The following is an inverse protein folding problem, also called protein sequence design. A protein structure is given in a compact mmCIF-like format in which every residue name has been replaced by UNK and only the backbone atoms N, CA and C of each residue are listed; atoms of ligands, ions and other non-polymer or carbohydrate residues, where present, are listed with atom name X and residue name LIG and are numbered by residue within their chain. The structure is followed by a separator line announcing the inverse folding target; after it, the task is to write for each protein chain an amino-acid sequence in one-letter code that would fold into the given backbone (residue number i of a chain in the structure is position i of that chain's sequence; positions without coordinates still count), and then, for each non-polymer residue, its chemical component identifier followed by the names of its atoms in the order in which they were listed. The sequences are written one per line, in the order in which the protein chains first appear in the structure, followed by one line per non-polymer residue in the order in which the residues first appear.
data_IF_364981658561
#
_entry.id   IF_364981658561
#
_cell.length_a   1.000
_cell.length_b   1.000
_cell.length_c   1.000
_cell.angle_alpha   90.00
_cell.angle_beta   90.00
_cell.angle_gamma   90.00
#
_symmetry.space_group_name_H-M   'P 1'
#
loop_
_entity.id
_entity.type
_entity.pdbx_description
1 polymer ?
#
# COMPACT_ATOMS: atom_id res chain seq x y z
N UNK A 1 -0.72 19.58 -29.25
CA UNK A 1 0.46 18.92 -28.94
C UNK A 1 0.28 18.33 -27.52
N UNK A 2 0.27 17.52 -26.93
CA UNK A 2 1.08 17.00 -25.16
C UNK A 2 1.58 18.28 -25.13
N UNK A 3 1.79 19.38 -24.03
CA UNK A 3 3.37 19.69 -23.74
C UNK A 3 3.93 18.54 -23.31
N UNK A 4 5.35 19.15 -23.97
CA UNK A 4 6.66 18.25 -23.24
C UNK A 4 6.76 18.29 -21.65
N UNK A 5 6.69 17.29 -21.15
CA UNK A 5 6.38 17.22 -19.80
C UNK A 5 8.55 18.16 -19.12
N UNK A 6 8.22 18.61 -18.07
CA UNK A 6 9.11 19.02 -17.42
C UNK A 6 10.52 18.53 -17.48
N UNK A 7 11.58 18.95 -18.23
CA UNK A 7 12.71 18.03 -17.83
C UNK A 7 12.38 16.46 -18.71
N UNK A 8 11.91 16.31 -19.27
CA UNK A 8 12.16 14.62 -20.13
C UNK A 8 13.23 14.07 -20.55
N UNK A 9 14.20 14.78 -20.91
CA UNK A 9 15.52 15.14 -21.62
C UNK A 9 16.40 14.92 -20.45
N UNK A 10 16.16 15.12 -19.24
CA UNK A 10 17.15 15.21 -17.95
C UNK A 10 17.12 13.69 -17.18
N UNK A 11 16.71 12.77 -18.27
CA UNK A 11 16.55 11.37 -17.14
C UNK A 11 17.72 10.79 -16.73
N UNK A 12 18.94 11.26 -17.29
CA UNK A 12 20.53 11.03 -16.95
C UNK A 12 21.02 11.53 -15.75
N UNK A 13 20.44 12.61 -14.96
CA UNK A 13 19.93 12.99 -13.63
C UNK A 13 20.41 11.89 -13.05
N UNK A 14 19.01 11.21 -12.62
CA UNK A 14 18.66 10.73 -11.54
C UNK A 14 19.18 9.45 -12.04
N UNK A 15 19.47 9.26 -13.40
CA UNK A 15 20.31 7.27 -13.73
C UNK A 15 21.94 7.64 -13.38
N UNK A 16 22.38 8.63 -13.01
CA UNK A 16 23.78 8.99 -12.41
C UNK A 16 23.54 8.65 -11.18
N UNK A 17 22.88 9.73 -9.99
CA UNK A 17 21.81 9.31 -8.75
C UNK A 17 21.93 7.92 -8.59
N UNK A 18 21.18 7.31 -9.58
CA UNK A 18 21.22 5.43 -9.05
C UNK A 18 22.41 4.70 -9.19
N UNK A 19 23.28 5.31 -10.31
CA UNK A 19 25.18 4.81 -10.15
C UNK A 19 25.59 5.04 -9.03
N UNK A 20 25.21 6.05 -8.09
CA UNK A 20 25.66 6.26 -6.77
C UNK A 20 25.47 5.21 -5.68
N UNK A 21 24.83 4.42 -5.79
CA UNK A 21 24.06 3.55 -4.75
C UNK A 21 23.79 1.86 -4.92
N UNK A 22 23.96 0.98 -4.06
CA UNK A 22 23.83 -0.74 -4.39
C UNK A 22 22.74 -0.63 -4.41
N UNK A 23 21.63 0.13 -3.90
CA UNK A 23 20.00 -0.10 -4.28
C UNK A 23 19.00 1.42 -4.39
N UNK A 24 18.23 1.35 -3.71
CA UNK A 24 17.33 2.05 -4.32
C UNK A 24 17.14 3.58 -2.98
N UNK A 25 18.02 3.16 -2.14
CA UNK A 25 17.69 4.26 -0.79
C UNK A 25 18.34 5.60 -1.19
N UNK A 26 19.18 5.78 -2.31
CA UNK A 26 19.43 7.21 -2.67
C UNK A 26 18.28 7.81 -3.16
N UNK A 27 17.08 7.23 -3.59
CA UNK A 27 16.36 7.97 -3.77
C UNK A 27 14.91 8.08 -3.03
N UNK A 28 15.01 6.69 -2.10
CA UNK A 28 13.93 6.25 -1.14
C UNK A 28 14.70 6.03 0.47
N UNK A 29 15.30 6.62 1.00
CA UNK A 29 16.25 6.02 2.24
C UNK A 29 15.19 5.11 3.19
N UNK A 30 16.02 3.84 3.79
CA UNK A 30 14.64 3.09 4.39
C UNK A 30 14.11 1.60 3.32
N UNK A 31 13.92 1.86 1.70
CA UNK A 31 12.95 1.66 0.65
C UNK A 31 13.33 -0.15 1.63
N UNK A 32 14.86 -0.38 1.16
CA UNK A 32 15.09 -1.62 1.73
C UNK A 32 14.40 -2.39 2.63
N UNK A 33 14.42 -1.76 3.77
CA UNK A 33 13.62 -2.39 4.85
C UNK A 33 11.86 -2.38 4.93
N UNK A 34 11.66 -1.77 4.10
CA UNK A 34 10.24 -1.91 3.96
C UNK A 34 10.11 -2.89 2.95
N UNK A 35 10.89 -3.04 2.06
CA UNK A 35 10.76 -4.29 0.85
C UNK A 35 11.04 -5.31 1.57
N UNK A 36 11.98 -5.52 1.97
CA UNK A 36 12.12 -6.90 3.35
C UNK A 36 10.88 -7.24 4.18
N UNK A 37 10.57 -6.37 4.99
CA UNK A 37 9.06 -6.46 6.09
C UNK A 37 8.08 -7.18 5.06
N UNK A 38 7.80 -6.63 3.52
CA UNK A 38 6.72 -6.88 2.16
C UNK A 38 7.34 -7.90 2.08
N UNK A 39 7.92 -9.11 2.49
CA UNK A 39 8.66 -10.58 1.66
C UNK A 39 9.14 -10.70 0.67
N UNK A 40 10.65 -9.37 -0.20
CA UNK A 40 11.08 -9.54 -0.85
C UNK A 40 12.56 -10.23 0.24
N UNK A 41 13.32 -10.85 -0.76
CA UNK A 41 14.32 -11.27 -0.26
C UNK A 41 15.75 -10.47 -0.27
N UNK A 42 16.66 -10.24 0.13
CA UNK A 42 18.03 -9.49 0.07
C UNK A 42 18.22 -9.84 -1.32
N UNK A 43 18.67 -11.57 -1.32
CA UNK A 43 19.09 -11.81 -2.66
C UNK A 43 18.35 -11.69 -3.83
N UNK A 44 16.88 -11.19 -3.95
CA UNK A 44 15.90 -10.92 -4.70
C UNK A 44 16.42 -9.30 -5.04
N UNK A 45 16.30 -8.86 -4.07
CA UNK A 45 16.82 -7.25 -4.28
C UNK A 45 18.22 -6.91 -4.54
N UNK A 46 19.29 -7.68 -4.57
CA UNK A 46 20.57 -7.77 -4.82
C UNK A 46 20.58 -8.15 -6.43
N UNK A 47 19.97 -9.04 -6.55
CA UNK A 47 20.04 -9.60 -8.15
C UNK A 47 19.46 -8.68 -9.15
N UNK A 48 18.82 -7.99 -8.66
CA UNK A 48 17.87 -7.13 -9.45
C UNK A 48 19.05 -5.76 -9.53
N UNK A 49 19.42 -4.93 -8.13
CA UNK A 49 20.10 -3.74 -8.20
C UNK A 49 21.02 -3.74 -8.69
N UNK A 50 21.87 -4.76 -8.55
CA UNK A 50 23.14 -4.93 -9.15
C UNK A 50 23.12 -4.85 -10.83
N UNK A 51 22.27 -5.22 -11.73
CA UNK A 51 21.89 -4.81 -12.93
C UNK A 51 21.43 -3.94 -13.17
N UNK A 52 20.50 -3.16 -12.71
CA UNK A 52 20.21 -1.59 -12.96
C UNK A 52 21.43 -0.71 -13.12
N UNK A 53 21.03 0.36 -14.21
CA UNK A 53 22.28 0.97 -15.33
C UNK A 53 21.60 2.35 -14.84
N UNK A 54 20.18 2.84 -14.55
CA UNK A 54 19.21 3.61 -14.66
C UNK A 54 17.74 3.44 -15.02
N UNK A 55 17.11 4.49 -14.55
CA UNK A 55 15.80 4.18 -14.06
C UNK A 55 14.78 3.04 -15.11
N UNK A 56 15.40 3.33 -16.94
CA UNK A 56 14.49 2.35 -17.81
C UNK A 56 14.83 1.42 -17.41
N UNK A 57 16.02 0.75 -17.10
CA UNK A 57 16.33 -0.42 -16.99
C UNK A 57 15.53 -1.40 -15.42
N UNK A 58 15.17 -0.91 -14.82
CA UNK A 58 14.13 -1.77 -13.76
C UNK A 58 13.09 -2.48 -14.15
N UNK A 59 12.44 -2.04 -14.74
CA UNK A 59 11.24 -2.95 -15.32
C UNK A 59 11.80 -4.58 -15.95
N UNK A 60 12.80 -4.19 -16.73
CA UNK A 60 13.57 -5.35 -17.40
C UNK A 60 14.35 -5.91 -16.14
N UNK A 61 15.15 -5.44 -15.24
CA UNK A 61 15.52 -6.29 -14.03
C UNK A 61 14.72 -7.25 -13.61
N UNK A 62 13.90 -6.21 -12.87
CA UNK A 62 12.89 -7.32 -11.75
C UNK A 62 11.92 -8.26 -12.82
N UNK A 63 11.91 -8.14 -13.92
CA UNK A 63 10.98 -8.86 -15.25
C UNK A 63 11.84 -10.38 -15.09
N UNK A 64 13.45 -9.86 -15.32
CA UNK A 64 14.34 -11.49 -15.46
C UNK A 64 14.33 -11.75 -13.80
N UNK A 65 14.61 -11.16 -12.67
CA UNK A 65 14.55 -11.75 -11.40
C UNK A 65 12.95 -12.70 -11.08
N UNK A 66 11.64 -11.89 -11.55
CA UNK A 66 10.74 -12.62 -11.56
C UNK A 66 10.26 -13.87 -11.93
N UNK A 67 11.12 -14.04 -13.47
CA UNK A 67 11.04 -15.02 -14.50
C UNK A 67 12.03 -16.27 -13.91
N UNK A 68 13.32 -16.05 -13.14
CA UNK A 68 14.03 -17.07 -12.67
C UNK A 68 13.41 -17.43 -11.33
N UNK A 69 12.89 -16.96 -10.75
CA UNK A 69 12.01 -17.62 -9.30
C UNK A 69 11.03 -18.23 -9.61
N UNK A 70 10.11 -17.77 -10.88
CA UNK A 70 8.86 -18.52 -11.68
C UNK A 70 9.66 -19.94 -11.79
N UNK A 71 10.18 -19.88 -12.56
CA UNK A 71 10.84 -21.63 -12.94
C UNK A 71 11.15 -22.40 -12.06
N UNK A 72 11.87 -21.83 -10.55
CA UNK A 72 12.43 -22.22 -9.72
C UNK A 72 11.17 -22.92 -9.06
N UNK A 73 10.11 -22.03 -9.00
CA UNK A 73 8.89 -22.72 -8.11
C UNK A 73 7.92 -23.96 -9.16
N UNK A 74 7.69 -23.75 -10.38
CA UNK A 74 7.89 -24.61 -11.36
C UNK A 74 7.87 -26.20 -11.14
N UNK A 75 9.38 -25.56 -10.84
CA UNK A 75 10.71 -26.43 -10.96
C UNK A 75 10.12 -27.96 -9.06
N UNK A 76 9.93 -26.52 -8.37
CA UNK A 76 9.78 -27.50 -6.92
C UNK A 76 7.94 -28.07 -7.33
N UNK A 77 7.28 -27.12 -7.94
CA UNK A 77 5.55 -27.72 -7.86
C UNK A 77 5.75 -29.19 -8.51
N UNK A 78 6.17 -29.33 -9.37
CA UNK A 78 6.30 -30.63 -10.40
C UNK A 78 6.91 -31.90 -9.60
N UNK A 79 7.74 -31.37 -8.46
CA UNK A 79 8.45 -32.32 -7.48
C UNK A 79 7.64 -32.68 -6.74
N UNK A 80 6.62 -31.72 -6.02
CA UNK A 80 5.60 -32.04 -5.47
C UNK A 80 5.97 -31.22 -3.69
N UNK A 81 7.22 -30.48 -4.14
CA UNK A 81 7.88 -29.65 -2.89
C UNK A 81 6.73 -28.13 -3.09
N UNK A 82 5.26 -28.75 -2.79
CA UNK A 82 4.50 -27.67 -2.37
C UNK A 82 4.68 -26.09 -1.97
N UNK A 83 5.36 -26.47 -0.38
CA UNK A 83 5.95 -25.53 0.55
C UNK A 83 6.60 -24.54 -0.34
N UNK A 84 8.05 -24.55 -0.64
CA UNK A 84 8.90 -24.39 -1.58
C UNK A 84 8.78 -23.64 -2.85
N UNK A 85 7.45 -24.26 -3.49
CA UNK A 85 6.72 -23.35 -4.82
C UNK A 85 6.14 -22.54 -4.59
N UNK A 86 5.14 -22.41 -2.96
CA UNK A 86 4.44 -21.44 -2.71
C UNK A 86 5.30 -20.09 -2.41
N UNK A 87 6.25 -20.13 -1.64
CA UNK A 87 7.12 -18.92 -1.73
C UNK A 87 7.68 -18.91 -2.48
N UNK A 88 8.56 -19.38 -3.59
CA UNK A 88 9.21 -18.81 -4.57
C UNK A 88 8.41 -18.07 -5.52
N UNK A 89 6.44 -18.86 -5.68
CA UNK A 89 5.83 -18.07 -6.48
C UNK A 89 5.30 -16.46 -6.12
N UNK A 90 5.25 -16.74 -4.68
CA UNK A 90 5.00 -14.97 -4.00
C UNK A 90 5.79 -14.34 -4.50
N UNK A 91 7.64 -14.70 -4.40
CA UNK A 91 8.44 -14.06 -4.53
C UNK A 91 8.66 -13.29 -5.65
N UNK A 92 8.41 -14.28 -7.10
CA UNK A 92 7.88 -13.75 -8.35
C UNK A 92 7.19 -13.09 -8.41
N UNK A 93 6.00 -13.23 -7.77
CA UNK A 93 4.35 -12.31 -7.82
C UNK A 93 5.34 -11.00 -7.59
N UNK A 94 6.03 -10.73 -6.88
CA UNK A 94 6.76 -9.47 -6.43
C UNK A 94 7.19 -8.72 -6.65
N UNK A 95 8.45 -9.87 -7.54
CA UNK A 95 9.29 -9.08 -8.47
C UNK A 95 8.04 -8.19 -9.94
N UNK A 96 7.28 -9.20 -10.61
CA UNK A 96 6.56 -9.16 -11.32
C UNK A 96 5.58 -7.69 -11.38
N UNK A 97 5.30 -7.53 -10.14
CA UNK A 97 4.33 -6.18 -9.59
C UNK A 97 5.38 -4.69 -9.43
N UNK A 98 6.60 -5.04 -9.31
CA UNK A 98 7.78 -4.38 -9.47
C UNK A 98 8.39 -3.72 -11.01
N UNK A 99 8.20 -5.05 -11.89
CA UNK A 99 8.47 -4.67 -13.52
C UNK A 99 7.65 -3.64 -13.32
N UNK A 100 6.11 -3.47 -13.28
CA UNK A 100 5.18 -3.06 -13.67
C UNK A 100 5.39 -1.68 -13.40
N UNK A 101 5.41 -1.20 -12.08
CA UNK A 101 5.10 -0.14 -11.57
C UNK A 101 5.73 1.12 -12.44
N UNK A 102 7.29 1.06 -12.94
CA UNK A 102 7.36 2.06 -13.74
C UNK A 102 6.69 2.46 -15.08
N UNK A 103 6.04 1.76 -15.89
CA UNK A 103 5.14 1.98 -17.13
C UNK A 103 3.76 2.28 -16.88
N UNK A 104 3.92 3.76 -16.60
CA UNK A 104 2.31 4.17 -16.33
C UNK A 104 1.42 4.67 -17.67
N UNK A 105 1.72 3.50 -18.50
CA UNK A 105 0.93 3.65 -19.71
C UNK A 105 -0.20 2.10 -19.48
N UNK A 106 -1.62 2.40 -19.83
CA UNK A 106 -2.62 1.78 -20.18
C UNK A 106 -2.73 0.75 -21.44
N UNK A 107 -2.41 -0.41 -21.32
CA UNK A 107 -2.42 -1.40 -22.66
C UNK A 107 -1.28 -1.28 -23.23
N UNK A 108 -0.11 -1.28 -22.33
CA UNK A 108 1.54 -1.09 -23.06
C UNK A 108 1.41 -2.65 -22.51
N UNK A 109 2.12 -3.06 -23.32
CA UNK A 109 2.27 -4.97 -23.61
C UNK A 109 3.34 -5.25 -22.59
N UNK A 110 4.07 -4.46 -22.21
CA UNK A 110 5.09 -5.24 -21.55
C UNK A 110 5.09 -5.01 -19.60
N UNK A 111 3.74 -3.78 -19.61
CA UNK A 111 2.94 -3.86 -18.41
C UNK A 111 1.65 -5.11 -17.95
N UNK A 112 1.34 -5.23 -19.21
CA UNK A 112 0.18 -6.35 -19.50
C UNK A 112 0.56 -7.45 -19.14
N UNK A 113 1.98 -7.88 -20.06
CA UNK A 113 2.55 -9.24 -19.66
C UNK A 113 3.15 -9.15 -17.89
N UNK A 114 3.34 -8.35 -17.89
CA UNK A 114 3.99 -8.71 -16.41
C UNK A 114 2.72 -8.45 -15.23
N UNK A 115 1.60 -7.76 -15.21
CA UNK A 115 0.43 -8.35 -14.43
C UNK A 115 -0.13 -9.23 -14.94
N UNK A 116 0.10 -10.15 -16.02
CA UNK A 116 -0.84 -11.20 -16.35
C UNK A 116 0.27 -12.50 -16.25
N UNK A 117 1.53 -12.39 -15.32
CA UNK A 117 2.87 -13.20 -14.54
C UNK A 117 2.69 -12.79 -13.25
N UNK A 118 2.34 -12.27 -12.98
CA UNK A 118 2.20 -11.45 -11.54
C UNK A 118 0.96 -12.23 -11.18
N UNK A 119 -0.49 -12.20 -11.94
CA UNK A 119 -1.91 -12.72 -10.98
C UNK A 119 -1.33 -14.31 -11.36
N UNK A 120 -1.11 -15.18 -12.27
CA UNK A 120 -0.59 -16.40 -12.42
C UNK A 120 0.41 -16.69 -11.78
N UNK A 121 1.25 -15.83 -11.02
CA UNK A 121 2.07 -16.84 -9.72
C UNK A 121 1.33 -15.92 -8.59
N UNK A 122 0.61 -15.48 -7.77
CA UNK A 122 -0.02 -15.33 -7.16
C UNK A 122 -1.28 -16.10 -6.79
N UNK A 123 -2.01 -16.35 -7.73
CA UNK A 123 -3.25 -17.49 -8.30
C UNK A 123 -2.24 -18.66 -7.35
N UNK A 124 -1.02 -19.13 -7.58
CA UNK A 124 -0.53 -20.26 -7.22
C UNK A 124 -0.12 -20.41 -5.44
N UNK A 125 0.22 -19.09 -5.18
CA UNK A 125 -0.27 -18.75 -3.97
C UNK A 125 -0.83 -18.97 -2.72
N UNK A 126 -2.20 -18.55 -3.69
CA UNK A 126 -3.43 -19.16 -3.41
C UNK A 126 -4.17 -20.38 -3.28
N UNK A 127 -3.72 -20.89 -4.41
CA UNK A 127 -4.60 -22.37 -4.79
C UNK A 127 -3.18 -22.78 -3.45
N UNK A 128 -2.26 -22.90 -3.36
CA UNK A 128 -1.59 -24.04 -2.54
C UNK A 128 -1.84 -22.96 -0.86
N UNK A 129 -2.52 -22.09 -0.47
CA UNK A 129 -2.89 -22.02 0.61
C UNK A 129 -3.53 -22.60 1.62
N UNK A 130 -3.86 -23.87 0.69
CA UNK A 130 -5.10 -24.89 1.90
C UNK A 130 -6.06 -24.42 2.18
N UNK A 131 -7.10 -23.24 1.19
CA UNK A 131 -8.52 -22.45 1.20
C UNK A 131 -8.09 -21.80 2.27
N UNK A 132 -6.58 -21.00 3.19
CA UNK A 132 -6.54 -19.93 3.77
C UNK A 132 -6.55 -18.87 3.09
N UNK A 133 -6.15 -19.00 1.84
CA UNK A 133 -6.44 -17.40 1.06
C UNK A 133 -7.53 -17.26 0.09
N UNK A 134 -8.12 -16.35 -0.37
CA UNK A 134 -9.20 -15.83 -1.10
C UNK A 134 -9.18 -14.85 -2.02
N UNK A 135 -9.17 -15.13 -3.30
CA UNK A 135 -9.51 -14.49 -4.73
C UNK A 135 -10.71 -13.69 -4.73
N UNK A 136 -11.33 -12.38 -4.43
CA UNK A 136 -12.46 -11.90 -4.89
C UNK A 136 -12.50 -10.24 -5.59
N UNK A 137 -13.29 -10.69 -6.30
CA UNK A 137 -13.87 -9.24 -7.25
C UNK A 137 -15.30 -8.94 -7.21
N UNK A 138 -15.94 -7.50 -6.94
CA UNK A 138 -16.83 -6.74 -6.58
C UNK A 138 -16.95 -5.64 -7.34
N UNK A 139 -18.06 -6.01 -8.27
CA UNK A 139 -18.85 -4.58 -9.01
C UNK A 139 -19.20 -3.76 -8.22
N UNK A 140 -18.73 -2.44 -8.14
CA UNK A 140 -19.26 -1.31 -7.06
C UNK A 140 -19.73 -0.28 -8.34
N UNK A 141 -19.81 -0.37 -9.67
CA UNK A 141 -20.65 0.03 -10.98
C UNK A 141 -20.67 -0.60 -11.64
N UNK A 142 -21.80 0.28 -12.37
CA UNK A 142 -21.52 -0.64 -13.97
C UNK A 142 -20.49 -1.12 -14.66
N UNK A 143 -20.12 -2.41 -14.85
CA UNK A 143 -18.68 -2.83 -15.68
C UNK A 143 -17.69 -1.87 -14.73
N UNK A 144 -17.44 -1.73 -13.89
CA UNK A 144 -16.54 -1.47 -12.65
C UNK A 144 -16.22 -2.39 -11.54
N UNK A 145 -15.11 -2.98 -11.07
CA UNK A 145 -15.23 -3.81 -10.15
C UNK A 145 -13.90 -3.44 -9.21
N UNK A 146 -14.11 -3.81 -8.05
CA UNK A 146 -12.75 -3.57 -7.11
C UNK A 146 -12.30 -5.22 -6.43
N UNK A 147 -11.07 -5.33 -6.33
CA UNK A 147 -9.92 -7.02 -6.42
C UNK A 147 -9.76 -6.63 -4.69
N UNK A 148 -9.71 -8.08 -4.88
CA UNK A 148 -9.51 -8.28 -2.56
C UNK A 148 -8.63 -9.73 -2.85
N UNK A 149 -7.29 -9.68 -1.93
CA UNK A 149 -7.22 -11.19 -1.34
C UNK A 149 -7.72 -10.87 -0.08
N UNK A 150 -8.21 -11.70 0.22
CA UNK A 150 -8.60 -11.92 1.48
C UNK A 150 -7.68 -13.73 2.54
N UNK A 151 -6.99 -13.31 3.37
CA UNK A 151 -6.50 -14.25 4.28
C UNK A 151 -7.15 -14.37 5.56
N UNK A 152 -7.62 -15.39 6.02
CA UNK A 152 -8.21 -16.40 6.72
C UNK A 152 -6.85 -16.27 7.92
N UNK A 153 -6.96 -15.56 9.16
CA UNK A 153 -6.29 -15.76 10.47
C UNK A 153 -6.75 -17.57 11.03
N UNK A 154 -5.41 -18.12 11.36
CA UNK A 154 -6.04 -19.53 11.90
C UNK A 154 -6.58 -19.12 13.57
N UNK A 155 -6.96 -20.64 13.47
CA UNK A 155 -8.22 -20.72 14.47
C UNK A 155 -9.90 -20.56 14.38
N UNK A 156 -10.53 -20.91 14.56
CA UNK A 156 -11.87 -21.37 14.88
C UNK A 156 -12.78 -19.76 15.19
N UNK A 157 -14.03 -19.70 14.35
CA UNK A 157 -14.66 -18.41 14.48
C UNK A 157 -14.76 -17.29 13.97
N UNK A 158 -15.78 -16.26 14.12
CA UNK A 158 -15.54 -15.29 13.91
C UNK A 158 -14.44 -14.32 14.07
N UNK A 159 -13.51 -13.81 13.32
CA UNK A 159 -12.19 -12.96 13.58
C UNK A 159 -12.30 -11.18 13.12
N UNK A 160 -11.83 -10.34 13.90
CA UNK A 160 -11.18 -9.15 13.45
C UNK A 160 -10.68 -9.01 12.30
N UNK A 161 -10.55 -8.10 11.19
CA UNK A 161 -11.17 -8.27 9.95
C UNK A 161 -10.32 -7.09 9.67
N UNK A 162 -8.68 -6.87 9.40
CA UNK A 162 -8.16 -5.62 8.67
C UNK A 162 -7.97 -5.68 7.70
N UNK A 163 -8.54 -4.54 6.91
CA UNK A 163 -8.97 -4.07 5.20
C UNK A 163 -7.25 -3.25 5.49
N UNK A 164 -6.73 -3.63 3.94
CA UNK A 164 -5.33 -3.61 3.40
C UNK A 164 -5.72 -2.33 2.47
N UNK A 165 -5.10 -1.00 2.20
CA UNK A 165 -4.80 -0.81 1.29
C UNK A 165 -3.65 0.03 0.97
N UNK A 166 -3.00 -0.51 0.21
CA UNK A 166 -1.96 -0.10 -0.93
C UNK A 166 -1.82 1.56 -0.97
N UNK A 167 0.00 1.85 -1.11
CA UNK A 167 -0.17 3.29 -1.70
C UNK A 167 0.19 3.39 -2.82
N UNK A 168 0.32 4.11 -3.62
CA UNK A 168 -0.04 5.01 -4.95
C UNK A 168 0.38 4.22 -5.80
N UNK A 169 -0.54 3.86 -6.63
CA UNK A 169 0.08 2.23 -7.82
C UNK A 169 1.11 1.53 -7.17
N UNK A 170 0.46 1.11 -5.83
CA UNK A 170 0.93 -0.19 -5.64
C UNK A 170 -0.20 -1.37 -5.48
N UNK A 171 0.23 -2.67 -5.27
CA UNK A 171 -0.31 -3.71 -5.30
C UNK A 171 -1.44 -4.65 -4.17
N UNK A 172 -1.96 -4.76 -4.25
CA UNK A 172 -2.66 -5.61 -2.60
C UNK A 172 -1.64 -6.96 -2.62
N UNK A 173 -0.67 -7.08 -3.74
CA UNK A 173 -0.27 -8.56 -3.51
C UNK A 173 1.11 -7.98 -2.78
N UNK A 174 1.44 -6.73 -3.00
CA UNK A 174 2.42 -6.52 -2.17
C UNK A 174 2.66 -5.54 -0.77
N UNK A 175 1.22 -6.09 -0.28
CA UNK A 175 0.83 -5.51 1.33
C UNK A 175 0.48 -6.77 1.99
N UNK A 176 1.08 -7.34 3.34
CA UNK A 176 0.76 -8.16 4.06
C UNK A 176 1.28 -9.15 3.83
N UNK A 177 2.64 -9.38 3.70
CA UNK A 177 3.42 -10.79 3.70
C UNK A 177 2.57 -11.93 4.16
N UNK A 178 1.71 -13.29 3.30
CA UNK A 178 0.91 -13.95 3.64
C UNK A 178 2.11 -15.27 5.30
N UNK A 179 3.20 -14.62 5.03
CA UNK A 179 4.57 -16.06 5.44
C UNK A 179 4.39 -15.07 7.03
N UNK A 180 4.66 -13.88 7.38
CA UNK A 180 4.87 -13.00 8.26
C UNK A 180 3.97 -12.24 8.41
N UNK A 181 2.82 -12.15 8.58
CA UNK A 181 2.19 -10.81 8.40
C UNK A 181 1.52 -11.12 10.14
N UNK A 182 1.90 -9.59 10.52
CA UNK A 182 1.86 -9.34 12.21
C UNK A 182 0.10 -9.42 12.53
N UNK A 183 -0.74 -9.55 11.69
CA UNK A 183 -2.44 -9.55 11.80
C UNK A 183 -2.97 -10.76 11.82
N UNK A 184 -2.28 -11.59 11.17
CA UNK A 184 -2.27 -13.22 11.06
C UNK A 184 -2.18 -13.73 12.31
N UNK A 185 -1.14 -13.74 12.67
CA UNK A 185 -0.73 -13.94 14.28
C UNK A 185 -1.35 -13.75 15.17
N UNK A 186 -1.94 -12.64 15.02
CA UNK A 186 -2.83 -12.03 16.37
C UNK A 186 -4.15 -12.52 15.86
N UNK A 187 -4.48 -13.00 15.29
CA UNK A 187 -6.12 -13.81 14.99
C UNK A 187 -6.72 -13.17 14.06
N UNK A 188 -6.11 -12.13 13.48
CA UNK A 188 -7.06 -10.76 12.44
C UNK A 188 -7.04 -11.65 11.22
N UNK A 189 -8.01 -11.72 10.45
CA UNK A 189 -8.15 -11.79 9.25
C UNK A 189 -7.81 -10.32 8.65
N UNK A 190 -7.29 -10.89 7.26
CA UNK A 190 -6.45 -9.67 6.66
C UNK A 190 -7.43 -9.92 5.00
N UNK A 191 -7.62 -8.50 4.94
CA UNK A 191 -7.82 -8.61 3.00
C UNK A 191 -7.43 -7.08 2.38
N UNK A 192 -6.66 -7.56 1.83
CA UNK A 192 -5.54 -6.78 0.70
C UNK A 192 -6.42 -6.29 -0.63
N UNK A 193 -6.84 -4.91 -0.86
CA UNK A 193 -7.55 -4.65 -1.54
C UNK A 193 -7.00 -3.56 -2.92
N UNK A 194 -7.32 -4.06 -4.49
CA UNK A 194 -6.85 -2.80 -5.26
C UNK A 194 -8.35 -1.95 -5.30
N UNK A 195 -7.98 -0.73 -5.03
CA UNK A 195 -9.43 -0.03 -5.45
C UNK A 195 -8.98 0.69 -6.89
N UNK A 196 -10.15 1.34 -7.13
CA UNK A 196 -10.21 2.26 -8.47
C UNK A 196 -8.73 3.15 -8.75
N UNK A 197 -7.80 2.82 -9.63
CA UNK A 197 -6.60 3.20 -9.94
C UNK A 197 -5.63 2.85 -9.17
N UNK A 198 -5.90 1.47 -8.87
CA UNK A 198 -4.41 0.68 -8.60
C UNK A 198 -4.18 -0.69 -9.10
N UNK A 199 -3.37 -1.48 -9.24
CA UNK A 199 -3.56 -2.86 -9.60
C UNK A 199 -4.32 -3.49 -10.46
N UNK A 200 -5.51 -4.21 -10.15
CA UNK A 200 -6.01 -5.03 -11.62
C UNK A 200 -6.92 -4.09 -11.64
N UNK A 201 -7.64 -2.78 -11.38
CA UNK A 201 -8.69 -1.58 -11.43
C UNK A 201 -7.70 -1.33 -12.39
N UNK A 202 -6.45 -1.06 -12.56
CA UNK A 202 -5.82 0.15 -13.69
C UNK A 202 -5.40 -0.96 -14.87
N UNK A 203 -5.42 -2.14 -14.99
CA UNK A 203 -5.14 -3.03 -16.23
C UNK A 203 -6.63 -3.18 -16.96
N UNK A 204 -7.80 -3.07 -15.92
CA UNK A 204 -8.93 -3.05 -16.60
C UNK A 204 -9.79 -1.73 -16.48
N UNK A 205 -8.56 -1.04 -16.72
CA UNK A 205 -9.30 0.89 -17.06
C UNK A 205 -9.84 1.12 -15.94
N UNK A 206 -10.58 1.01 -15.01
CA UNK A 206 -10.74 1.40 -13.74
C UNK A 206 -10.13 2.34 -12.53
N UNK A 207 -10.13 3.41 -13.54
CA UNK A 207 -9.37 5.06 -12.77
C UNK A 207 -9.87 5.36 -11.68
N UNK A 208 -9.18 6.00 -10.72
CA UNK A 208 -9.87 6.85 -9.59
C UNK A 208 -10.37 8.19 -10.24
N UNK A 209 -11.51 8.37 -9.50
CA UNK A 209 -12.38 9.55 -9.92
C UNK A 209 -12.72 10.16 -8.19
N UNK A 210 -13.33 11.61 -7.91
CA UNK A 210 -13.19 12.07 -6.75
C UNK A 210 -14.03 11.51 -5.92
N UNK A 211 -14.81 10.14 -5.85
CA UNK A 211 -15.81 9.53 -4.90
C UNK A 211 -15.55 7.91 -5.16
N UNK A 212 -15.06 7.61 -5.89
CA UNK A 212 -15.75 6.12 -6.42
C UNK A 212 -14.41 5.00 -5.43
N UNK A 213 -13.43 5.44 -4.84
CA UNK A 213 -12.49 4.37 -4.05
C UNK A 213 -13.42 4.20 -2.73
N UNK A 214 -14.33 4.74 -2.04
CA UNK A 214 -14.82 4.79 -0.89
C UNK A 214 -15.82 3.83 -1.19
N UNK A 215 -16.56 4.13 -2.32
CA UNK A 215 -17.61 3.31 -2.76
C UNK A 215 -17.72 1.73 -3.10
N UNK A 216 -16.08 1.64 -3.73
CA UNK A 216 -15.51 0.22 -4.17
C UNK A 216 -14.94 -0.16 -2.63
N UNK A 217 -14.36 0.54 -1.79
CA UNK A 217 -14.02 -0.62 -0.66
C UNK A 217 -15.55 -0.95 0.60
N UNK A 218 -16.78 0.04 0.05
CA UNK A 218 -17.90 -0.24 0.50
C UNK A 218 -18.67 -1.58 0.29
N UNK A 219 -18.27 -1.79 -1.01
CA UNK A 219 -18.54 -3.55 -1.91
C UNK A 219 -17.64 -4.58 -1.14
N UNK A 220 -16.55 -3.91 -0.85
CA UNK A 220 -15.39 -5.20 -0.54
C UNK A 220 -16.24 -5.84 0.93
N UNK A 221 -16.40 -4.56 1.85
CA UNK A 221 -17.24 -4.42 3.09
C UNK A 221 -18.59 -5.01 2.98
N UNK A 222 -19.45 -4.94 2.08
CA UNK A 222 -20.87 -5.77 2.39
C UNK A 222 -20.24 -6.97 1.97
N UNK A 223 -19.21 -7.65 1.17
CA UNK A 223 -19.01 -9.10 0.96
C UNK A 223 -18.43 -9.70 2.21
N UNK A 224 -17.53 -8.57 3.13
CA UNK A 224 -16.64 -9.07 4.02
C UNK A 224 -17.48 -9.40 4.91
N UNK A 225 -18.50 -8.81 5.38
CA UNK A 225 -19.56 -8.98 6.37
C UNK A 225 -20.76 -9.73 5.96
N UNK A 226 -20.53 -10.39 4.88
CA UNK A 226 -21.60 -11.83 4.94
C UNK A 226 -21.08 -12.88 4.54
N UNK A 227 -19.47 -13.10 5.70
CA UNK A 227 -18.80 -14.26 5.66
C UNK A 227 -19.27 -14.24 7.07
N UNK A 228 -18.76 -15.89 7.83
CA UNK A 228 -18.98 -16.58 8.89
C UNK A 228 -18.11 -16.47 9.48
N UNK A 229 -16.92 -16.51 8.97
CA UNK A 229 -15.41 -16.06 9.62
C UNK A 229 -14.71 -14.83 9.75
N UNK A 230 -15.86 -13.69 9.42
CA UNK A 230 -15.34 -12.61 9.98
C UNK A 230 -16.28 -11.99 10.92
N UNK A 231 -15.93 -11.33 11.90
CA UNK A 231 -16.57 -10.78 13.10
C UNK A 231 -17.38 -8.71 12.46
N UNK A 232 -18.12 -8.92 12.28
CA UNK A 232 -19.05 -7.75 11.58
C UNK A 232 -18.53 -6.08 12.66
N UNK A 233 -18.07 -6.75 13.94
CA UNK A 233 -18.13 -5.81 14.53
C UNK A 233 -16.82 -5.50 14.96
N UNK A 234 -15.96 -5.73 14.02
CA UNK A 234 -14.94 -5.48 14.33
C UNK A 234 -13.98 -5.42 13.29
N UNK A 235 -14.27 -4.43 12.80
CA UNK A 235 -13.57 -4.05 11.24
C UNK A 235 -12.57 -3.09 11.11
N UNK A 236 -11.63 -3.11 10.48
CA UNK A 236 -10.31 -2.00 10.41
C UNK A 236 -9.66 -1.61 9.44
N UNK A 237 -9.30 -0.29 9.28
CA UNK A 237 -8.92 -0.06 7.88
C UNK A 237 -7.38 0.11 8.43
N UNK A 238 -5.83 -0.67 7.38
CA UNK A 238 -4.75 0.36 7.63
C UNK A 238 -4.57 0.65 6.00
N UNK A 239 -3.70 1.49 5.97
CA UNK A 239 -3.82 2.24 4.63
C UNK A 239 -1.76 2.53 4.71
N UNK A 240 -1.64 2.45 3.98
CA UNK A 240 0.26 2.67 3.47
C UNK A 240 0.16 3.86 2.75
N UNK A 241 0.87 5.02 3.09
CA UNK A 241 1.03 6.10 2.18
C UNK A 241 0.18 6.87 1.58
N UNK A 242 -0.22 6.89 0.20
CA UNK A 242 -1.25 7.88 -0.13
C UNK A 242 -2.63 6.43 0.45
N UNK A 243 -2.67 5.38 0.60
CA UNK A 243 -3.72 4.52 1.37
C UNK A 243 -4.05 5.36 2.18
N UNK A 244 -3.64 5.65 3.32
CA UNK A 244 -3.89 6.45 4.44
C UNK A 244 -4.77 7.50 4.61
N UNK A 245 -4.52 8.58 3.36
CA UNK A 245 -6.09 9.14 2.85
C UNK A 245 -7.15 8.25 2.59
N UNK A 246 -6.92 7.04 1.50
CA UNK A 246 -7.99 6.62 1.32
C UNK A 246 -8.57 5.90 2.66
N UNK A 247 -7.96 5.37 3.26
CA UNK A 247 -8.64 4.65 4.93
C UNK A 247 -9.20 5.41 5.31
N UNK A 248 -8.90 6.97 5.92
CA UNK A 248 -9.61 7.77 5.91
C UNK A 248 -10.83 8.23 5.40
N UNK A 249 -11.04 7.98 4.04
CA UNK A 249 -11.80 8.27 3.10
C UNK A 249 -13.21 7.46 3.67
N UNK A 250 -12.86 5.86 3.17
CA UNK A 250 -13.41 5.19 4.27
C UNK A 250 -14.49 4.76 4.99
N UNK A 251 -13.02 5.17 6.23
CA UNK A 251 -13.29 5.08 8.15
C UNK A 251 -15.00 6.10 8.18
N UNK A 252 -14.78 7.59 7.17
CA UNK A 252 -15.66 8.52 7.34
C UNK A 252 -16.87 8.02 6.68
N UNK A 253 -16.80 7.14 5.29
CA UNK A 253 -17.74 6.90 4.30
C UNK A 253 -18.74 5.72 5.35
N UNK A 254 -18.55 4.32 5.77
CA UNK A 254 -18.49 3.25 6.03
C UNK A 254 -18.68 3.34 7.49
N UNK A 255 -19.73 3.16 8.31
CA UNK A 255 -20.31 3.55 9.36
C UNK A 255 -19.59 2.12 10.09
N UNK A 256 -19.59 0.63 9.38
CA UNK A 256 -19.14 -0.60 9.21
C UNK A 256 -17.44 -0.47 9.85
N UNK A 257 -16.77 0.13 9.75
CA UNK A 257 -15.23 -0.06 9.99
C UNK A 257 -15.22 1.09 11.32
N UNK A 258 -14.41 0.23 12.25
CA UNK A 258 -14.27 0.75 13.97
C UNK A 258 -13.02 1.53 14.37
N UNK A 259 -12.23 0.97 13.56
CA UNK A 259 -10.77 1.82 13.32
C UNK A 259 -9.95 2.05 12.42
N UNK A 260 -8.97 3.03 11.93
CA UNK A 260 -8.01 3.40 11.03
C UNK A 260 -6.97 3.74 11.65
N UNK A 261 -5.69 3.28 10.34
CA UNK A 261 -4.15 3.36 10.78
C UNK A 261 -4.15 3.95 9.49
N UNK A 262 -2.80 4.79 9.74
CA UNK A 262 -2.33 5.30 8.48
C UNK A 262 -0.87 5.25 8.70
N UNK A 263 -0.11 4.50 8.02
CA UNK A 263 1.43 4.54 7.52
C UNK A 263 1.94 5.08 6.87
N UNK A 264 3.52 5.39 7.22
CA UNK A 264 4.01 6.50 6.15
C UNK A 264 3.15 7.73 5.75
N UNK A 265 2.32 8.11 6.47
CA UNK A 265 0.94 8.82 6.37
C UNK A 265 0.92 10.21 5.28
N UNK A 266 0.21 9.96 4.34
CA UNK A 266 0.14 10.96 3.54
C UNK A 266 -1.29 11.50 3.60
N UNK A 267 -1.49 12.70 4.42
CA UNK A 267 -2.57 13.15 4.81
C UNK A 267 -3.04 14.52 4.39
N UNK A 268 -1.33 15.15 3.59
CA UNK A 268 -1.38 16.47 3.05
C UNK A 268 -1.68 16.99 1.93
N UNK A 269 -1.41 18.11 1.59
CA UNK A 269 -1.93 18.89 0.47
C UNK A 269 -1.39 17.90 -1.05
N UNK A 270 -2.09 18.03 -2.17
CA UNK A 270 -1.40 17.43 -3.47
C UNK A 270 0.18 18.25 -3.96
N UNK A 271 0.10 19.73 -3.84
CA UNK A 271 1.34 20.23 -3.28
C UNK A 271 2.47 19.69 -3.49
N UNK A 272 2.91 18.89 -2.78
CA UNK A 272 4.14 18.28 -2.40
C UNK A 272 4.24 17.27 -3.18
N UNK A 273 3.51 16.62 -3.29
CA UNK A 273 3.97 15.16 -4.45
C UNK A 273 3.57 15.36 -5.35
N UNK A 274 3.30 16.52 -6.11
CA UNK A 274 3.34 17.03 -7.53
C UNK A 274 3.93 17.50 -7.95
N UNK A 275 4.54 18.59 -7.10
CA UNK A 275 5.41 20.18 -8.09
C UNK A 275 6.51 19.94 -7.17
N UNK A 276 7.01 19.08 -5.79
CA UNK A 276 8.30 19.77 -4.73
C UNK A 276 8.56 18.14 -4.98
N UNK A 277 7.84 17.27 -4.80
CA UNK A 277 8.31 15.94 -4.71
C UNK A 277 9.41 15.09 -6.03
N UNK A 278 9.60 13.97 -6.03
CA UNK A 278 10.01 13.45 -7.76
C UNK A 278 8.92 13.50 -8.83
N UNK A 279 9.31 14.01 -9.79
CA UNK A 279 8.62 14.03 -11.10
C UNK A 279 7.78 13.07 -11.69
N UNK A 280 8.07 11.86 -11.07
CA UNK A 280 6.93 10.63 -11.19
C UNK A 280 6.09 10.40 -10.60
N UNK A 281 5.55 11.13 -9.57
CA UNK A 281 4.12 10.72 -8.76
C UNK A 281 3.47 11.60 -9.52
N UNK A 282 3.32 12.52 -10.01
CA UNK A 282 2.51 13.44 -11.04
C UNK A 282 2.29 12.36 -11.98
N UNK A 283 3.04 11.73 -12.46
CA UNK A 283 2.68 11.25 -14.19
C UNK A 283 2.02 9.95 -13.43
N UNK A 284 2.23 9.15 -12.52
CA UNK A 284 1.79 8.13 -11.85
C UNK A 284 0.07 8.60 -11.61
N UNK A 285 -0.14 9.35 -11.05
CA UNK A 285 -1.28 9.59 -10.51
C UNK A 285 -2.10 9.93 -11.68
N UNK A 286 -1.46 11.00 -12.58
CA UNK A 286 -2.32 11.24 -14.02
C UNK A 286 -2.80 9.32 -14.91
N UNK A 287 -1.75 8.78 -14.44
CA UNK A 287 -2.31 7.23 -15.20
C UNK A 287 -3.21 6.60 -14.38
N UNK A 288 -3.34 6.87 -13.09
CA UNK A 288 -4.64 6.12 -12.06
C UNK A 288 -5.95 6.86 -12.47
N UNK A 289 -5.97 8.25 -12.55
CA UNK A 289 -6.65 8.83 -12.98
C UNK A 289 -7.68 8.90 -14.50
N UNK A 290 -6.97 7.96 -15.49
CA UNK A 290 -6.77 8.30 -16.98
C UNK A 290 -6.53 8.93 -17.75
N UNK A 291 -6.02 10.68 -17.07
CA UNK A 291 -5.41 11.40 -17.59
C UNK A 291 -4.20 11.30 -18.54
N UNK A 292 -4.45 12.12 -19.73
CA UNK A 292 -2.99 12.47 -20.29
C UNK A 292 -2.66 13.65 -20.82
N UNK A 293 -3.42 14.45 -20.66
CA UNK A 293 -3.36 16.15 -20.64
C UNK A 293 -3.11 16.81 -19.11
N UNK A 294 -1.85 17.45 -18.99
CA UNK A 294 -1.33 17.76 -17.62
C UNK A 294 -2.50 19.13 -17.36
N UNK A 295 -3.18 19.73 -18.33
CA UNK A 295 -4.04 20.72 -17.85
C UNK A 295 -5.38 20.55 -17.13
N UNK A 296 -6.26 19.14 -17.92
CA UNK A 296 -7.17 18.72 -17.77
C UNK A 296 -6.87 18.33 -16.28
N UNK A 297 -5.68 17.43 -16.11
CA UNK A 297 -5.29 16.80 -14.54
C UNK A 297 -5.20 17.65 -13.56
N UNK A 298 -4.65 19.15 -13.74
CA UNK A 298 -4.55 19.60 -12.84
C UNK A 298 -6.07 20.62 -12.56
N UNK A 299 -6.77 20.64 -13.51
CA UNK A 299 -8.41 21.07 -12.90
C UNK A 299 -9.27 19.73 -12.29
N UNK A 300 -8.60 18.62 -12.63
CA UNK A 300 -9.13 18.01 -12.09
C UNK A 300 -8.86 17.44 -10.43
N UNK A 301 -7.58 18.37 -10.23
CA UNK A 301 -7.06 17.33 -9.26
C UNK A 301 -7.53 18.86 -8.02
N UNK A 302 -7.88 20.25 -8.36
CA UNK A 302 -8.47 20.84 -7.82
C UNK A 302 -10.21 20.28 -7.20
N UNK A 303 -10.52 19.50 -7.69
CA UNK A 303 -11.64 18.79 -7.09
C UNK A 303 -10.95 17.54 -5.93
N UNK A 304 -10.40 17.25 -6.01
CA UNK A 304 -9.68 15.92 -5.27
C UNK A 304 -9.14 16.85 -3.48
N UNK A 305 -8.97 17.73 -3.16
CA UNK A 305 -8.83 18.30 -2.09
C UNK A 305 -9.71 19.12 -0.90
N UNK A 306 -10.07 17.47 -0.89
CA UNK A 306 -11.60 17.54 0.36
C UNK A 306 -11.30 16.69 1.48
N UNK A 307 -9.82 16.59 1.54
CA UNK A 307 -9.77 15.66 2.71
C UNK A 307 -9.99 16.21 4.20
N UNK A 308 -9.53 17.37 4.59
CA UNK A 308 -9.48 17.56 6.02
C UNK A 308 -11.35 17.87 5.91
N UNK A 309 -12.35 18.47 4.98
CA UNK A 309 -13.61 17.92 5.08
C UNK A 309 -14.01 17.01 5.78
N UNK A 310 -13.48 15.72 4.76
CA UNK A 310 -13.96 14.38 5.08
C UNK A 310 -12.99 13.71 6.67
N UNK A 311 -12.36 14.33 7.20
CA UNK A 311 -11.90 14.21 8.54
C UNK A 311 -12.52 14.80 9.52
N UNK A 312 -13.41 15.66 9.19
CA UNK A 312 -14.96 15.91 10.34
C UNK A 312 -15.51 15.20 10.81
N UNK A 313 -15.70 14.11 9.48
CA UNK A 313 -16.98 12.91 9.42
C UNK A 313 -16.29 11.45 10.04
N UNK A 314 -14.79 11.93 10.27
CA UNK A 314 -14.18 10.33 10.54
C UNK A 314 -14.40 10.42 12.17
N UNK A 315 -15.56 9.71 12.43
CA UNK A 315 -15.58 9.33 14.24
C UNK A 315 -14.90 8.30 14.83
N UNK A 316 -14.04 7.38 13.92
CA UNK A 316 -13.56 6.10 14.96
C UNK A 316 -12.25 6.36 15.27
N UNK A 317 -11.72 5.96 16.22
CA UNK A 317 -10.19 5.90 16.43
C UNK A 317 -9.28 5.84 15.53
N UNK A 318 -8.50 6.85 15.23
CA UNK A 318 -7.66 6.92 14.01
C UNK A 318 -5.99 7.32 14.49
N UNK A 319 -5.17 6.25 14.20
CA UNK A 319 -3.38 6.43 14.17
C UNK A 319 -2.51 6.48 13.08
N UNK A 320 -1.78 7.63 12.88
CA UNK A 320 -1.11 7.93 12.24
C UNK A 320 0.34 7.51 12.44
N UNK A 321 1.09 7.13 11.57
CA UNK A 321 2.50 6.47 12.18
C UNK A 321 3.32 6.92 10.85
N UNK A 322 4.08 8.36 10.99
CA UNK A 322 4.70 8.67 10.20
C UNK A 322 6.49 9.08 10.70
N UNK A 323 7.17 10.04 9.88
CA UNK A 323 8.80 10.07 10.11
C UNK A 323 8.53 12.07 9.92
N UNK A 324 9.26 12.30 10.61
CA UNK A 324 9.49 13.87 10.56
C UNK A 324 10.08 14.64 10.03
N UNK A 325 11.00 13.44 9.25
CA UNK A 325 11.66 13.73 7.48
C UNK A 325 10.68 13.13 5.91
N UNK A 326 9.93 12.51 6.19
CA UNK A 326 9.12 12.18 4.95
C UNK A 326 8.55 13.87 4.27
N UNK A 327 9.22 13.23 3.01
CA UNK A 327 9.01 14.26 2.23
C UNK A 327 7.80 14.44 1.18
N UNK A 328 6.79 13.67 1.62
CA UNK A 328 5.19 13.84 1.06
C UNK A 328 4.74 14.28 1.75
N UNK A 329 4.22 14.03 2.87
CA UNK A 329 3.50 14.92 3.86
C UNK A 329 4.61 15.34 5.43
N UNK A 330 4.64 16.28 5.62
CA UNK A 330 5.50 16.87 6.80
C UNK A 330 4.76 16.98 7.93
N UNK A 331 5.26 17.18 9.02
CA UNK A 331 4.87 16.93 10.74
C UNK A 331 3.75 18.08 10.34
N UNK A 332 3.78 19.36 9.49
CA UNK A 332 2.73 20.45 9.83
C UNK A 332 1.52 20.15 8.69
N UNK A 333 1.28 19.34 7.43
CA UNK A 333 0.36 18.81 6.88
C UNK A 333 -0.40 18.08 8.39
N UNK A 334 0.46 16.62 8.66
CA UNK A 334 -0.40 15.89 10.13
C UNK A 334 -0.83 17.16 10.71
N UNK A 335 -0.22 17.79 11.16
CA UNK A 335 -1.17 18.67 12.88
C UNK A 335 -2.41 19.78 11.44
N UNK A 336 -2.14 19.93 10.37
CA UNK A 336 -3.48 20.66 9.94
C UNK A 336 -4.38 19.64 9.77
N UNK A 337 -4.13 18.30 8.90
CA UNK A 337 -4.88 17.36 9.24
C UNK A 337 -5.83 16.99 10.74
N UNK A 338 -4.97 16.64 11.61
CA UNK A 338 -5.33 16.72 12.94
C UNK A 338 -6.85 17.09 13.39
N UNK A 339 -6.05 18.73 13.31
CA UNK A 339 -6.95 19.50 13.93
C UNK A 339 -8.32 19.57 13.14
N UNK A 340 -8.66 18.77 12.08
CA UNK A 340 -9.92 18.61 11.42
C UNK A 340 -10.77 17.04 12.06
N UNK A 341 -9.67 16.54 12.48
CA UNK A 341 -10.50 15.30 13.13
C UNK A 341 -11.90 15.40 13.46
N UNK A 342 -12.79 14.30 13.41
CA UNK A 342 -14.01 13.99 13.99
C UNK A 342 -14.35 13.37 15.29
N UNK A 343 -13.18 12.31 15.50
CA UNK A 343 -12.91 11.43 16.33
C UNK A 343 -11.26 11.12 17.28
N UNK A 344 -11.59 10.19 17.96
CA UNK A 344 -10.13 9.57 18.52
C UNK A 344 -9.03 9.85 17.72
N UNK A 345 -7.62 10.36 18.03
CA UNK A 345 -6.28 10.54 17.51
C UNK A 345 -5.27 10.03 17.77
N UNK A 346 -4.13 9.56 17.21
CA UNK A 346 -3.01 9.30 17.83
C UNK A 346 -1.86 9.76 16.40
N UNK A 347 -0.74 9.98 16.77
CA UNK A 347 0.47 9.93 16.31
C UNK A 347 1.38 9.06 16.52
N UNK A 348 2.24 8.37 16.04
CA UNK A 348 3.75 8.31 16.12
C UNK A 348 4.47 9.19 15.34
N UNK A 349 5.17 9.76 15.31
CA UNK A 349 6.09 10.83 14.47
C UNK A 349 7.67 10.30 15.30
N UNK A 350 8.48 9.35 13.90
CA UNK A 350 9.89 9.24 14.06
C UNK A 350 10.98 10.01 14.12
N UNK A 351 11.59 10.27 15.05
CA UNK A 351 12.81 11.20 14.48
C UNK A 351 13.76 10.88 13.09
N UNK A 352 13.97 11.69 12.19
CA UNK A 352 15.10 11.47 11.38
C UNK A 352 14.23 10.58 10.14
N UNK A 353 13.21 9.89 10.37
CA UNK A 353 12.39 8.71 9.39
C UNK A 353 12.24 9.28 7.96
N UNK A 354 12.37 8.94 6.94
CA UNK A 354 11.78 9.93 5.77
C UNK A 354 10.72 8.34 5.36
N UNK A 355 9.83 8.67 4.13
CA UNK A 355 9.26 8.07 3.35
C UNK A 355 10.19 6.58 2.80
N UNK A 356 10.03 5.63 3.00
CA UNK A 356 8.94 4.91 3.39
C UNK A 356 8.94 3.99 4.69
N UNK A 357 9.85 4.61 5.73
CA UNK A 357 9.65 4.59 7.16
C UNK A 357 10.47 3.21 7.34
N UNK A 358 11.31 2.56 6.46
CA UNK A 358 11.68 0.91 6.43
C UNK A 358 13.00 0.87 7.23
N UNK A 359 13.71 2.29 8.01
CA UNK A 359 14.77 2.03 9.01
C UNK A 359 13.99 1.45 10.63
N UNK A 360 12.31 1.45 10.54
CA UNK A 360 11.88 1.34 11.85
C UNK A 360 10.87 0.57 11.25
N UNK A 361 10.67 -0.24 10.09
CA UNK A 361 9.44 -1.48 9.42
C UNK A 361 9.30 -2.62 10.83
N UNK A 362 10.65 -2.96 11.91
CA UNK A 362 10.19 -3.88 11.66
C UNK A 362 9.43 -3.65 13.62
N UNK A 363 9.95 -2.58 13.97
CA UNK A 363 9.59 -1.84 15.25
C UNK A 363 7.42 -1.45 15.02
N UNK A 364 7.54 -1.16 13.50
CA UNK A 364 5.83 -0.36 13.27
C UNK A 364 5.15 -1.15 13.13
N UNK A 365 5.29 -2.08 12.41
CA UNK A 365 4.16 -3.17 11.89
C UNK A 365 3.73 -4.04 12.89
N UNK A 366 4.57 -4.68 13.99
CA UNK A 366 3.68 -5.50 15.08
C UNK A 366 3.34 -4.52 15.49
N UNK A 367 3.55 -3.33 16.12
CA UNK A 367 2.83 -2.17 17.21
C UNK A 367 1.78 -1.77 16.24
N UNK A 368 1.55 -1.31 15.36
CA UNK A 368 0.15 -0.89 14.62
C UNK A 368 -0.75 -1.87 14.40
N UNK A 369 -0.43 -3.30 14.34
CA UNK A 369 -1.15 -4.50 14.15
C UNK A 369 -1.88 -4.43 15.78
N UNK A 370 -1.18 -4.41 17.22
CA UNK A 370 -1.28 -4.39 18.30
C UNK A 370 -2.35 -3.11 18.67
N UNK A 371 -2.00 -2.17 18.08
CA UNK A 371 -2.76 -0.98 18.46
C UNK A 371 -4.35 -0.99 17.53
N UNK A 372 -4.48 -1.22 16.36
CA UNK A 372 -5.70 -1.54 15.68
C UNK A 372 -6.13 -3.14 16.50
N UNK A 373 -5.56 -4.17 17.17
CA UNK A 373 -6.60 -4.89 17.68
C UNK A 373 -7.51 -4.87 19.01
N UNK A 374 -6.12 -3.98 20.09
CA UNK A 374 -6.28 -3.30 21.14
C UNK A 374 -7.99 -2.31 20.88
N UNK A 375 -7.56 -1.19 19.71
CA UNK A 375 -8.70 -0.50 19.48
C UNK A 375 -9.96 -1.00 19.18
N UNK A 376 -9.99 -2.49 18.87
CA UNK A 376 -11.05 -2.58 17.88
C UNK A 376 -11.73 -3.99 19.23
N UNK A 377 -10.79 -4.23 19.83
CA UNK A 377 -11.52 -5.01 21.15
C UNK A 377 -11.96 -4.17 22.45
N UNK A 378 -11.40 -2.89 22.78
CA UNK A 378 -11.89 -2.10 23.88
C UNK A 378 -11.96 -0.76 23.04
N UNK A 379 -12.02 -0.32 22.15
CA UNK A 379 -12.29 1.29 21.60
C UNK A 379 -11.21 2.42 22.21
N UNK A 380 -11.58 3.24 21.83
CA UNK A 380 -11.10 4.35 22.39
C UNK A 380 -11.49 5.62 23.37
N UNK A 381 -11.65 6.56 23.57
CA UNK A 381 -12.71 7.40 24.44
C UNK A 381 -12.74 8.63 23.59
N UNK A 382 -13.79 9.04 23.35
CA UNK A 382 -14.08 10.32 22.42
C UNK A 382 -13.18 11.50 22.25
N UNK A 383 -12.54 11.39 23.56
CA UNK A 383 -11.74 12.77 23.81
C UNK A 383 -9.93 12.09 23.80
N UNK A 384 -10.00 10.82 23.17
CA UNK A 384 -8.56 10.73 23.32
C UNK A 384 -7.31 11.04 21.76
N UNK A 385 -6.77 11.62 22.37
CA UNK A 385 -5.85 12.56 21.45
C UNK A 385 -4.57 12.58 21.89
N UNK A 386 -3.44 11.72 21.27
CA UNK A 386 -1.84 11.65 21.87
C UNK A 386 -1.30 11.59 20.78
N UNK A 387 0.04 12.26 21.02
CA UNK A 387 1.49 12.34 20.34
C UNK A 387 2.78 11.68 20.79
N UNK A 388 3.33 10.97 19.94
CA UNK A 388 4.25 10.43 20.72
C UNK A 388 5.46 10.55 19.61
N UNK A 389 6.29 11.54 20.22
CA UNK A 389 7.69 11.88 19.17
C UNK A 389 8.21 11.11 19.69
N UNK A 390 9.31 9.89 18.29
CA UNK A 390 10.05 9.00 19.39
C UNK A 390 11.80 9.89 18.69
N UNK A 391 12.12 10.46 19.49
CA UNK A 391 13.94 10.58 19.72
C UNK A 391 14.61 9.34 18.89
N UNK A 392 15.54 10.05 18.15
CA UNK A 392 16.58 8.83 17.74
C UNK A 392 17.39 7.74 18.80
N UNK A 393 16.94 6.91 18.95
CA UNK A 393 17.73 5.72 19.82
C UNK A 393 17.13 5.68 21.00
N UNK A 394 15.64 6.07 20.39
CA UNK A 394 14.81 5.13 21.73
C UNK A 394 14.07 4.33 21.11
N UNK A 395 12.82 3.92 21.16
CA UNK A 395 11.39 3.04 20.82
C UNK A 395 9.99 3.27 20.91
N UNK A 396 9.24 3.33 20.81
CA UNK A 396 8.04 3.66 20.82
C UNK A 396 7.87 2.79 22.45
N UNK A 397 8.51 1.42 22.62
CA UNK A 397 7.92 1.03 23.88
C UNK A 397 8.57 1.72 25.02
N UNK A 398 9.49 3.06 24.80
CA UNK A 398 9.85 3.54 26.01
C UNK A 398 8.13 4.88 25.85
N UNK A 399 7.80 4.83 25.43
CA UNK A 399 6.47 5.98 25.23
C UNK A 399 4.76 5.15 26.19
N UNK A 400 4.18 5.90 26.24
CA UNK A 400 2.91 5.05 26.87
C UNK A 400 2.14 5.43 25.43
N UNK A 401 1.78 4.44 24.87
CA UNK A 401 0.82 4.03 23.54
C UNK A 401 -0.32 3.35 23.52
N UNK A 402 -1.37 3.82 22.24
CA UNK A 402 -2.62 2.78 22.45
C UNK A 402 -2.39 1.02 22.38
#
# INVERSE_FOLDING_TARGET
MSKPQLRADQGWIFDNFLMLSENEDILHPGIMGTRLARGFMLEDLQAVYTKVTGRRSFPKAWQKRALSLQRIAESAEKQGRLVTARQLYHRAALCFGRAQHLIPIHGNEQKESSYRSLYQCYDKVINLSDGNMIKKSVEFAAGQSAYAVFHKAPGEGPKPTIIIIPGMDAIKEDVSNPYTSDYLSRGMNVCAIDGPGQGECNSNAVWLTENNYQIAASKIIDWLISRDDVDNERLGVMGMSMGSRWGVQVGAHDTRIKAVCGQMANVGTFDVIFEQAQPNFKRIFMYMTGYTNEDDFDEFMKRMDYLPDVAKSLKVPHLLVAGDMDELCSPDDIVTFRKNLGGASELWLYEGVFHPMGEVAGEIYPAMADWLLTTLNEGRSDNYERTIYIEDGTTLGNYEHG
#
